data_IF_449234623609
#
_entry.id   IF_449234623609
#
_cell.length_a   1.000
_cell.length_b   1.000
_cell.length_c   1.000
_cell.angle_alpha   90.00
_cell.angle_beta   90.00
_cell.angle_gamma   90.00
#
_symmetry.space_group_name_H-M   'P 1'
#
loop_
_entity.id
_entity.type
_entity.pdbx_description
1 polymer ?
#
# COMPACT_ATOMS: atom_id res chain seq x y z
N UNK A 1 -2.52 -24.10 14.23
CA UNK A 1 -3.47 -23.17 13.31
C UNK A 1 -2.36 -22.42 11.84
N UNK A 2 -3.30 -22.35 11.04
CA UNK A 2 -2.20 -21.66 10.27
C UNK A 2 -1.58 -20.21 10.31
N UNK A 3 -0.42 -19.79 10.42
CA UNK A 3 0.21 -18.91 10.55
C UNK A 3 0.17 -17.83 9.60
N UNK A 4 -0.13 -16.39 9.91
CA UNK A 4 0.36 -15.80 9.02
C UNK A 4 1.15 -14.47 8.71
N UNK A 5 1.98 -14.46 9.90
CA UNK A 5 3.56 -13.26 10.23
C UNK A 5 3.01 -12.16 8.73
N UNK A 6 1.83 -11.17 9.07
CA UNK A 6 1.21 -10.06 8.49
C UNK A 6 1.05 -8.89 8.80
N UNK A 7 1.12 -7.99 9.15
CA UNK A 7 0.48 -6.49 9.16
C UNK A 7 -1.03 -6.36 9.09
N UNK A 8 -2.21 -6.43 9.84
CA UNK A 8 -3.23 -6.17 9.88
C UNK A 8 -4.02 -4.71 10.08
N UNK A 9 -4.68 -4.67 9.53
CA UNK A 9 -5.33 -2.91 9.67
C UNK A 9 -6.12 -3.35 11.44
N UNK A 10 -6.18 -2.31 12.04
CA UNK A 10 -6.69 -2.31 13.68
C UNK A 10 -7.79 -2.95 14.14
N UNK A 11 -8.76 -2.97 13.12
CA UNK A 11 -10.12 -4.10 13.33
C UNK A 11 -9.89 -5.02 12.96
N UNK A 12 -9.03 -5.33 12.62
CA UNK A 12 -9.15 -7.28 11.72
C UNK A 12 -9.27 -7.74 13.11
N UNK A 13 -8.64 -7.87 14.33
CA UNK A 13 -8.63 -8.62 15.57
C UNK A 13 -10.10 -8.18 15.99
N UNK A 14 -10.38 -7.22 16.10
CA UNK A 14 -11.96 -6.96 16.90
C UNK A 14 -13.11 -8.66 15.23
N UNK A 15 -12.87 -7.91 14.11
CA UNK A 15 -13.40 -9.05 13.19
C UNK A 15 -13.56 -10.27 13.23
N UNK A 16 -12.42 -10.65 13.54
CA UNK A 16 -11.84 -12.24 13.95
C UNK A 16 -12.77 -12.33 15.10
N UNK A 17 -12.30 -11.90 16.71
CA UNK A 17 -13.32 -12.55 17.77
C UNK A 17 -14.54 -12.54 17.28
N UNK A 18 -15.21 -11.14 16.64
CA UNK A 18 -17.25 -11.49 15.90
C UNK A 18 -17.17 -12.95 15.36
N UNK A 19 -16.09 -13.62 14.71
CA UNK A 19 -16.30 -14.50 14.46
C UNK A 19 -16.44 -16.22 15.63
N UNK A 20 -15.98 -15.75 15.96
CA UNK A 20 -15.75 -16.98 17.36
C UNK A 20 -14.66 -17.60 17.26
N UNK A 21 -13.53 -17.17 16.41
CA UNK A 21 -12.34 -17.87 15.82
C UNK A 21 -11.12 -17.42 17.42
N UNK A 22 -10.36 -18.14 17.22
CA UNK A 22 -9.47 -17.67 18.33
C UNK A 22 -8.07 -17.06 17.25
N UNK A 23 -7.10 -16.08 17.69
CA UNK A 23 -6.21 -15.21 17.39
C UNK A 23 -5.13 -14.90 18.16
N UNK A 24 -4.49 -14.81 17.77
CA UNK A 24 -2.99 -14.59 18.79
C UNK A 24 -2.73 -13.33 17.75
N UNK A 25 -1.97 -12.16 18.46
CA UNK A 25 -1.86 -10.68 17.79
C UNK A 25 -0.75 -10.09 18.82
N UNK A 26 0.28 -9.86 18.40
CA UNK A 26 1.32 -9.02 18.95
C UNK A 26 2.08 -6.96 18.42
N UNK A 27 2.10 -6.59 19.27
CA UNK A 27 1.77 -4.62 18.90
C UNK A 27 3.60 -5.01 18.14
N UNK A 28 3.99 -4.39 16.99
CA UNK A 28 5.26 -4.46 16.68
C UNK A 28 6.17 -2.92 17.35
N UNK A 29 7.39 -3.31 17.31
CA UNK A 29 8.07 -2.13 17.80
C UNK A 29 8.25 -1.18 16.21
N UNK A 30 8.66 -0.06 16.30
CA UNK A 30 9.32 0.82 15.94
C UNK A 30 9.71 0.66 14.14
N UNK A 31 11.10 0.00 14.89
CA UNK A 31 11.86 -1.14 13.92
C UNK A 31 11.27 -2.17 13.14
N UNK A 32 9.99 -3.39 13.36
CA UNK A 32 9.30 -4.02 13.41
C UNK A 32 8.51 -3.68 12.53
N UNK A 33 8.00 -3.05 12.63
CA UNK A 33 6.65 -2.30 12.20
C UNK A 33 7.12 -1.22 10.77
N UNK A 34 7.87 -0.62 10.62
CA UNK A 34 8.37 0.27 9.26
C UNK A 34 8.57 -1.34 8.31
N UNK A 35 9.53 -2.06 8.83
CA UNK A 35 10.03 -3.20 7.98
C UNK A 35 8.32 -4.14 7.37
N UNK A 36 7.99 -4.11 8.47
CA UNK A 36 6.22 -4.45 7.98
C UNK A 36 5.20 -3.79 6.94
N UNK A 37 5.41 -3.00 7.09
CA UNK A 37 4.53 -2.16 6.37
C UNK A 37 5.37 -1.98 4.82
N UNK A 38 6.85 -2.30 4.99
CA UNK A 38 7.00 -2.43 3.51
C UNK A 38 7.22 -3.64 3.24
N UNK A 39 7.00 -4.90 3.84
CA UNK A 39 6.84 -6.33 3.61
C UNK A 39 4.79 -5.89 2.97
N UNK A 40 4.25 -5.37 3.53
CA UNK A 40 2.62 -5.26 3.26
C UNK A 40 2.71 -4.85 1.70
N UNK A 41 3.36 -3.53 1.65
CA UNK A 41 3.34 -2.70 0.22
C UNK A 41 3.64 -3.71 -1.28
N UNK A 42 4.58 -5.05 -0.67
CA UNK A 42 4.92 -5.77 -1.28
C UNK A 42 3.77 -7.08 -1.42
N UNK A 43 3.08 -7.43 -0.64
CA UNK A 43 1.79 -8.41 -0.69
C UNK A 43 0.65 -7.36 -1.24
N UNK A 44 0.16 -6.02 -0.89
CA UNK A 44 -1.20 -5.71 -1.56
C UNK A 44 -0.49 -5.25 -3.29
N UNK A 45 0.62 -4.78 -3.40
CA UNK A 45 0.96 -4.78 -4.98
C UNK A 45 1.22 -6.28 -5.89
N UNK A 46 1.31 -7.29 -4.84
CA UNK A 46 1.35 -8.28 -5.82
C UNK A 46 0.02 -8.89 -6.08
N UNK A 47 -1.23 -8.57 -4.93
CA UNK A 47 -2.27 -8.76 -5.06
C UNK A 47 -3.06 -7.96 -6.22
N UNK A 48 -2.75 -6.72 -6.34
CA UNK A 48 -3.27 -5.53 -7.50
C UNK A 48 -2.60 -6.17 -8.51
N UNK A 49 -1.49 -6.63 -8.88
CA UNK A 49 -0.92 -7.49 -10.17
C UNK A 49 -1.54 -8.71 -10.57
N UNK A 50 -1.83 -9.42 -9.25
CA UNK A 50 -2.80 -10.54 -9.67
C UNK A 50 -4.31 -10.82 -9.62
N UNK A 51 -4.92 -9.62 -9.83
CA UNK A 51 -6.49 -9.43 -9.67
C UNK A 51 -6.99 -9.41 -10.78
N UNK A 52 -7.76 -10.40 -10.92
CA UNK A 52 -8.88 -11.28 -11.92
C UNK A 52 -9.64 -9.94 -12.53
N UNK A 53 -10.21 -8.90 -12.17
CA UNK A 53 -11.44 -8.12 -12.30
C UNK A 53 -11.21 -6.61 -12.02
N UNK A 54 -11.82 -5.57 -12.24
CA UNK A 54 -11.50 -4.22 -11.73
C UNK A 54 -11.80 -4.18 -10.13
N UNK A 55 -12.81 -4.76 -9.94
CA UNK A 55 -13.64 -4.96 -8.32
C UNK A 55 -12.23 -5.29 -7.25
N UNK A 56 -11.76 -6.15 -7.80
CA UNK A 56 -10.71 -6.96 -6.96
C UNK A 56 -9.25 -5.44 -7.20
N UNK A 57 -8.61 -5.33 -8.17
CA UNK A 57 -7.78 -4.20 -8.47
C UNK A 57 -8.40 -3.05 -8.07
N UNK A 58 -9.70 -2.63 -7.55
CA UNK A 58 -9.81 -1.32 -6.57
C UNK A 58 -9.76 -1.63 -5.23
N UNK A 59 -9.56 -2.79 -4.86
CA UNK A 59 -9.85 -2.70 -3.41
C UNK A 59 -8.66 -3.20 -3.04
N UNK A 60 -7.51 -3.48 -3.65
CA UNK A 60 -5.79 -3.38 -3.56
C UNK A 60 -5.28 -2.23 -3.97
N UNK A 61 -5.87 -1.33 -4.90
CA UNK A 61 -5.66 0.14 -5.13
C UNK A 61 -5.66 0.81 -3.82
N UNK A 62 -6.85 0.35 -3.22
CA UNK A 62 -7.21 1.22 -1.49
C UNK A 62 -6.52 0.77 -0.70
N UNK A 63 -6.20 -0.67 -0.25
CA UNK A 63 -5.07 -0.98 0.39
C UNK A 63 -3.20 -0.39 0.10
N UNK A 64 -3.39 -0.28 -1.11
CA UNK A 64 -2.15 0.52 -1.62
C UNK A 64 -1.95 1.78 -1.20
N UNK A 65 -3.25 2.73 -1.47
CA UNK A 65 -3.32 3.97 -0.79
C UNK A 65 -2.97 4.03 0.60
N UNK A 66 -3.85 3.24 1.20
CA UNK A 66 -3.61 3.12 2.82
C UNK A 66 -1.71 2.91 3.20
N UNK A 67 -1.16 2.12 2.77
CA UNK A 67 -0.15 2.23 2.94
C UNK A 67 0.79 2.97 2.66
N UNK A 68 0.46 4.07 1.30
CA UNK A 68 1.10 5.56 0.83
C UNK A 68 0.49 6.22 2.01
N UNK A 69 -0.39 6.83 2.47
CA UNK A 69 -0.79 7.38 3.56
C UNK A 69 0.40 6.97 4.95
N UNK A 70 0.47 5.72 5.49
CA UNK A 70 1.26 5.75 6.58
C UNK A 70 2.53 5.77 6.25
N UNK A 71 3.39 5.14 5.12
CA UNK A 71 5.03 5.24 4.60
C UNK A 71 5.18 7.29 4.56
N UNK A 72 4.00 8.12 4.11
CA UNK A 72 3.94 9.34 4.43
C UNK A 72 4.52 10.36 5.99
N UNK A 73 3.68 9.43 6.58
CA UNK A 73 3.96 9.88 7.88
C UNK A 73 5.02 9.27 8.30
N UNK A 74 5.67 8.06 8.33
CA UNK A 74 6.70 7.30 8.78
C UNK A 74 7.98 8.52 8.08
N UNK A 75 7.92 9.08 6.76
CA UNK A 75 9.04 9.51 6.52
C UNK A 75 8.99 11.26 7.04
N UNK A 76 7.97 11.76 7.99
CA UNK A 76 7.91 13.13 8.03
C UNK A 76 7.55 14.05 6.97
N UNK A 77 6.57 13.43 6.39
CA UNK A 77 5.83 14.08 5.13
C UNK A 77 4.44 14.08 5.58
N UNK A 78 3.51 14.96 5.10
CA UNK A 78 2.07 14.72 5.02
C UNK A 78 1.90 14.32 3.61
N UNK A 79 0.09 13.82 3.39
CA UNK A 79 -0.21 13.42 2.44
C UNK A 79 0.06 14.51 1.12
N UNK A 80 -0.32 15.92 1.59
CA UNK A 80 -0.67 16.90 1.31
C UNK A 80 0.45 17.37 0.18
N UNK A 81 2.08 16.84 1.19
CA UNK A 81 3.39 17.15 0.52
C UNK A 81 2.96 16.17 -0.65
N UNK A 82 3.29 14.83 -0.26
CA UNK A 82 3.39 14.32 -1.71
C UNK A 82 2.21 14.32 -2.78
N UNK A 83 1.11 14.66 -2.57
CA UNK A 83 0.28 14.80 -3.60
C UNK A 83 0.47 16.35 -4.33
N UNK A 84 1.51 17.01 -3.51
CA UNK A 84 1.82 18.66 -4.41
C UNK A 84 2.88 18.04 -4.86
N UNK A 85 3.73 17.43 -4.32
CA UNK A 85 5.00 16.88 -5.17
C UNK A 85 4.50 15.97 -6.68
N UNK A 86 3.42 15.45 -6.35
CA UNK A 86 2.80 14.25 -7.75
C UNK A 86 2.01 15.66 -8.61
N UNK A 87 1.61 16.31 -8.40
CA UNK A 87 1.16 17.92 -9.04
C UNK A 87 2.22 18.26 -9.74
N UNK A 88 2.97 18.90 -9.09
CA UNK A 88 4.92 19.36 -9.57
C UNK A 88 5.23 18.48 -11.06
N UNK A 89 5.25 17.51 -10.50
CA UNK A 89 5.60 16.25 -11.33
C UNK A 89 4.85 16.22 -12.84
N UNK A 90 3.73 16.24 -12.28
CA UNK A 90 2.66 15.75 -13.51
C UNK A 90 2.41 17.54 -14.41
N UNK A 91 2.78 18.49 -13.62
CA UNK A 91 3.16 20.15 -14.73
C UNK A 91 4.12 19.68 -15.41
N UNK A 92 5.09 19.36 -14.54
CA UNK A 92 6.34 19.21 -15.17
C UNK A 92 6.94 18.59 -16.37
N UNK A 93 6.05 17.20 -16.19
CA UNK A 93 6.47 15.87 -16.90
C UNK A 93 5.13 15.85 -18.08
N UNK A 94 4.33 15.88 -17.61
CA UNK A 94 2.65 15.17 -17.97
C UNK A 94 2.26 14.10 -17.08
N UNK A 95 1.15 13.32 -17.32
CA UNK A 95 1.24 12.43 -16.30
C UNK A 95 0.96 11.22 -17.43
N UNK A 96 0.50 9.73 -16.95
CA UNK A 96 0.29 8.81 -17.76
C UNK A 96 -0.88 8.13 -18.89
N UNK A 97 -1.20 9.75 -19.05
CA UNK A 97 -2.73 9.65 -19.86
C UNK A 97 -2.36 9.32 -21.06
N UNK A 98 -1.86 10.02 -21.91
CA UNK A 98 -0.99 9.65 -23.25
C UNK A 98 -1.06 8.22 -24.00
N UNK A 99 -0.53 7.48 -22.67
CA UNK A 99 0.08 5.94 -22.75
C UNK A 99 1.34 5.91 -23.09
N UNK A 100 2.09 6.88 -22.99
CA UNK A 100 3.62 6.97 -23.95
C UNK A 100 4.57 5.69 -23.60
N UNK A 101 4.78 4.95 -24.30
CA UNK A 101 6.17 4.02 -23.89
C UNK A 101 7.17 4.14 -24.64
N UNK A 102 8.47 4.81 -24.23
CA UNK A 102 9.23 5.14 -23.97
C UNK A 102 10.09 3.63 -25.22
N UNK A 103 11.01 3.79 -26.50
CA UNK A 103 11.36 2.63 -26.65
C UNK A 103 13.28 2.94 -26.66
N UNK A 104 13.75 3.82 -27.43
CA UNK A 104 15.07 3.95 -27.19
C UNK A 104 14.81 5.34 -27.34
N UNK A 105 16.30 5.99 -26.90
CA UNK A 105 17.15 7.20 -27.16
C UNK A 105 18.20 6.71 -27.96
N UNK A 106 18.29 8.00 -28.68
CA UNK A 106 19.92 8.10 -29.52
C UNK A 106 20.52 9.64 -28.99
N UNK A 107 21.70 9.79 -28.54
CA UNK A 107 22.10 10.82 -28.10
C UNK A 107 22.29 12.14 -29.33
#
# INVERSE_FOLDING_TARGET
MPVYNKLVRDRIPEIIEKTGKIYETLILDEEEYIKSLETKLQEELQEYLTSKNDQQATEELSDLLELILVLSQIHGSSIEEVEEIRKQKADERGSFKEKIFLISVED
#
